data_IF_460285980042
#
_entry.id   IF_460285980042
#
_cell.length_a   1.000
_cell.length_b   1.000
_cell.length_c   1.000
_cell.angle_alpha   90.00
_cell.angle_beta   90.00
_cell.angle_gamma   90.00
#
_symmetry.space_group_name_H-M   'P 1'
#
loop_
_entity.id
_entity.type
_entity.pdbx_description
1 polymer ?
#
# COMPACT_ATOMS: atom_id res chain seq x y z
N UNK A 1 70.24 0.35 -55.12
CA UNK A 1 69.47 -0.92 -55.59
C UNK A 1 68.44 -1.64 -55.11
N UNK A 2 67.33 -1.52 -54.81
CA UNK A 2 67.13 -2.77 -54.79
C UNK A 2 64.82 -2.38 -54.82
N UNK A 3 63.77 -2.72 -55.59
CA UNK A 3 62.47 -2.50 -55.89
C UNK A 3 62.58 -3.49 -54.20
N UNK A 4 61.08 -3.45 -53.89
CA UNK A 4 60.51 -4.70 -53.91
C UNK A 4 58.78 -3.69 -53.54
N UNK A 5 57.23 -4.06 -54.44
CA UNK A 5 56.66 -4.49 -53.98
C UNK A 5 55.99 -5.29 -53.09
N UNK A 6 55.28 -4.75 -51.89
CA UNK A 6 54.00 -5.45 -51.19
C UNK A 6 52.04 -4.92 -51.33
N UNK A 7 51.54 -5.38 -52.61
CA UNK A 7 49.86 -5.54 -51.93
C UNK A 7 49.96 -6.24 -50.49
N UNK A 8 49.18 -5.87 -49.68
CA UNK A 8 47.96 -6.70 -48.82
C UNK A 8 47.14 -5.72 -48.91
N UNK A 9 45.93 -7.14 -48.83
CA UNK A 9 44.30 -7.09 -49.67
C UNK A 9 44.11 -7.73 -47.96
N UNK A 10 42.79 -6.79 -47.64
CA UNK A 10 42.20 -7.08 -46.45
C UNK A 10 42.34 -7.81 -45.14
N UNK A 11 41.49 -7.12 -44.49
CA UNK A 11 41.00 -7.66 -43.38
C UNK A 11 39.53 -6.88 -42.66
N UNK A 12 38.56 -7.86 -42.79
CA UNK A 12 37.42 -6.80 -42.44
C UNK A 12 37.06 -6.78 -41.27
N UNK A 13 37.17 -5.69 -40.58
CA UNK A 13 36.47 -5.30 -38.90
C UNK A 13 35.39 -4.32 -38.81
N UNK A 14 34.16 -4.75 -39.32
CA UNK A 14 32.76 -4.00 -39.05
C UNK A 14 32.29 -4.68 -37.47
N UNK A 15 32.95 -3.86 -36.67
CA UNK A 15 32.06 -4.16 -35.22
C UNK A 15 30.86 -3.63 -35.13
N UNK A 16 29.90 -3.74 -35.78
CA UNK A 16 28.53 -3.54 -35.74
C UNK A 16 28.43 -3.54 -33.97
N UNK A 17 28.57 -2.23 -33.31
CA UNK A 17 28.29 -1.78 -32.12
C UNK A 17 26.90 -1.37 -32.54
N UNK A 18 26.14 -2.44 -32.28
CA UNK A 18 24.63 -1.81 -32.93
C UNK A 18 24.02 -1.34 -31.09
N UNK A 19 23.65 -0.36 -30.76
CA UNK A 19 23.15 0.26 -29.54
C UNK A 19 22.21 -0.86 -28.77
N UNK A 20 22.33 -1.49 -27.39
CA UNK A 20 21.60 -1.86 -26.77
C UNK A 20 20.56 -1.04 -26.57
N UNK A 21 19.21 -0.98 -27.19
CA UNK A 21 18.00 -0.59 -27.09
C UNK A 21 17.71 -1.31 -25.70
N UNK A 22 18.07 -0.58 -24.96
CA UNK A 22 17.27 -0.69 -23.05
C UNK A 22 15.77 -0.38 -23.71
N UNK A 23 14.79 -1.10 -23.70
CA UNK A 23 13.73 -0.57 -23.72
C UNK A 23 13.52 -0.68 -22.45
N UNK A 24 13.37 0.65 -22.43
CA UNK A 24 12.77 1.87 -21.21
C UNK A 24 10.95 1.21 -21.76
N UNK A 25 10.64 0.24 -20.96
CA UNK A 25 9.49 0.11 -20.60
C UNK A 25 8.50 1.34 -19.83
N UNK A 26 8.40 2.73 -20.04
CA UNK A 26 7.74 3.49 -19.98
C UNK A 26 6.08 3.12 -19.00
N UNK A 27 6.12 1.80 -18.31
CA UNK A 27 4.61 1.43 -18.15
C UNK A 27 4.72 1.75 -16.58
N UNK A 28 5.11 3.52 -16.57
CA UNK A 28 4.22 3.79 -15.34
C UNK A 28 3.19 3.73 -15.70
N UNK A 29 2.41 2.47 -15.18
CA UNK A 29 0.84 2.64 -15.02
C UNK A 29 0.81 3.45 -13.37
N UNK A 30 0.01 4.73 -14.21
CA UNK A 30 -0.75 5.67 -12.77
C UNK A 30 -1.23 4.87 -12.43
N UNK A 31 -1.49 3.97 -11.36
CA UNK A 31 -2.05 3.73 -10.28
C UNK A 31 -3.14 4.40 -9.64
N UNK A 32 -4.25 4.70 -10.32
CA UNK A 32 -5.61 5.20 -9.88
C UNK A 32 -6.11 5.02 -8.44
N UNK A 33 -6.65 5.54 -7.62
CA UNK A 33 -7.56 5.32 -6.61
C UNK A 33 -8.15 4.14 -6.79
N UNK A 34 -8.79 2.83 -6.54
CA UNK A 34 -9.51 2.39 -6.94
C UNK A 34 -11.06 2.89 -6.84
N UNK A 35 -11.67 2.70 -7.44
CA UNK A 35 -13.64 2.75 -7.13
C UNK A 35 -13.98 1.35 -6.24
N UNK A 36 -14.67 1.74 -5.91
CA UNK A 36 -15.42 1.10 -4.62
C UNK A 36 -15.82 -0.44 -4.75
N UNK A 37 -16.44 -0.66 -5.91
CA UNK A 37 -16.54 -2.81 -6.56
C UNK A 37 -15.46 -2.88 -6.50
N UNK A 38 -14.09 -2.15 -7.74
CA UNK A 38 -13.15 -2.31 -7.57
C UNK A 38 -12.26 -2.95 -6.09
N UNK A 39 -12.29 -1.83 -5.13
CA UNK A 39 -11.56 -2.17 -3.96
C UNK A 39 -12.24 -3.34 -3.12
N UNK A 40 -13.76 -3.34 -2.76
CA UNK A 40 -14.86 -4.55 -2.65
C UNK A 40 -14.04 -5.83 -3.32
N UNK A 41 -14.12 -5.84 -4.70
CA UNK A 41 -13.42 -6.78 -5.00
C UNK A 41 -11.85 -7.45 -4.61
N UNK A 42 -11.05 -6.47 -4.72
CA UNK A 42 -9.50 -6.82 -4.20
C UNK A 42 -9.89 -7.12 -2.66
N UNK A 43 -9.97 -6.44 -2.13
CA UNK A 43 -10.20 -7.10 -0.57
C UNK A 43 -11.53 -8.73 -0.58
N UNK A 44 -12.05 -8.31 -0.91
CA UNK A 44 -12.64 -9.97 -0.92
C UNK A 44 -11.54 -11.30 -1.40
N UNK A 45 -10.65 -10.72 -3.01
CA UNK A 45 -9.46 -11.62 -2.67
C UNK A 45 -8.70 -11.76 -1.41
N UNK A 46 -8.30 -11.01 -1.13
CA UNK A 46 -7.65 -11.07 0.34
C UNK A 46 -8.33 -11.70 1.35
N UNK A 47 -9.31 -11.70 1.55
CA UNK A 47 -10.48 -13.15 2.68
C UNK A 47 -11.55 -11.92 3.24
N UNK A 48 -11.46 -10.54 2.93
CA UNK A 48 -12.51 -9.75 3.49
C UNK A 48 -13.96 -10.40 2.65
N UNK A 49 -14.54 -11.62 3.15
CA UNK A 49 -15.63 -12.04 2.59
C UNK A 49 -17.25 -11.81 3.24
N UNK A 50 -16.91 -10.81 4.20
CA UNK A 50 -18.48 -10.44 4.81
C UNK A 50 -19.44 -9.60 3.87
N UNK A 51 -20.09 -9.67 4.43
CA UNK A 51 -21.96 -8.90 3.31
C UNK A 51 -21.31 -7.47 3.39
N UNK A 52 -21.48 -6.49 2.40
CA UNK A 52 -21.11 -5.09 2.35
C UNK A 52 -22.80 -4.22 3.02
N UNK A 53 -22.84 -3.52 3.87
CA UNK A 53 -24.09 -3.19 4.64
C UNK A 53 -24.12 -1.75 3.80
N UNK A 54 -25.00 -0.88 3.53
CA UNK A 54 -25.30 0.55 3.16
C UNK A 54 -25.80 1.51 4.14
N UNK A 55 -25.10 2.22 4.26
CA UNK A 55 -25.41 3.69 5.87
C UNK A 55 -25.62 4.87 4.91
N UNK A 56 -26.26 5.28 6.04
CA UNK A 56 -26.03 6.82 5.01
C UNK A 56 -24.41 7.98 4.68
N UNK A 57 -23.64 7.22 4.98
CA UNK A 57 -22.62 7.93 4.70
C UNK A 57 -21.45 6.79 3.76
N UNK A 58 -22.43 5.75 3.06
CA UNK A 58 -20.98 4.75 2.53
C UNK A 58 -21.66 3.41 2.89
N UNK A 59 -20.53 2.48 2.47
CA UNK A 59 -20.77 1.46 2.85
C UNK A 59 -19.85 0.58 4.14
N UNK A 60 -19.76 -0.32 4.73
CA UNK A 60 -19.18 -1.01 5.69
C UNK A 60 -19.90 -2.22 5.81
N UNK A 61 -18.30 -3.08 5.85
CA UNK A 61 -18.61 -4.71 6.04
C UNK A 61 -17.79 -4.83 7.86
N UNK A 62 -18.71 -5.88 8.47
CA UNK A 62 -18.12 -6.30 9.33
C UNK A 62 -16.84 -6.79 9.63
N UNK A 63 -16.14 -6.73 10.98
CA UNK A 63 -14.97 -7.89 11.15
C UNK A 63 -14.86 -8.21 12.17
N UNK A 64 -14.14 -9.59 12.58
CA UNK A 64 -13.94 -9.92 14.01
C UNK A 64 -13.64 -9.47 15.70
N UNK A 65 -13.16 -8.18 14.93
CA UNK A 65 -12.65 -7.11 15.97
C UNK A 65 -13.08 -5.67 15.61
N UNK A 66 -14.00 -5.51 14.52
CA UNK A 66 -14.32 -3.81 14.27
C UNK A 66 -15.11 -3.60 12.80
N UNK A 67 -14.77 -3.03 12.14
CA UNK A 67 -15.48 -2.68 10.86
C UNK A 67 -14.40 -2.31 9.66
N UNK A 68 -15.14 -2.50 8.73
CA UNK A 68 -14.33 -2.33 7.41
C UNK A 68 -15.00 -0.63 6.82
N UNK A 69 -14.71 0.38 5.91
CA UNK A 69 -15.66 1.15 6.13
C UNK A 69 -15.14 1.49 4.16
N UNK A 70 -15.80 2.08 3.46
CA UNK A 70 -15.92 2.49 2.06
C UNK A 70 -16.46 4.12 2.11
N UNK A 71 -16.10 5.10 2.23
CA UNK A 71 -16.80 6.56 2.40
C UNK A 71 -16.22 7.73 1.69
N UNK A 72 -16.88 8.12 0.93
CA UNK A 72 -16.36 9.31 0.33
C UNK A 72 -14.86 9.28 -0.13
N UNK A 73 -14.23 8.74 -1.11
CA UNK A 73 -13.25 8.30 -1.35
C UNK A 73 -12.17 8.40 -0.30
N UNK A 74 -12.56 7.38 0.71
CA UNK A 74 -11.44 6.69 1.76
C UNK A 74 -11.86 5.56 1.90
N UNK A 75 -10.69 4.81 2.39
CA UNK A 75 -11.25 3.08 2.88
C UNK A 75 -10.39 3.55 4.28
N UNK A 76 -11.06 2.80 5.38
CA UNK A 76 -10.54 2.73 6.40
C UNK A 76 -11.11 1.69 7.40
N UNK A 77 -10.39 0.96 8.24
CA UNK A 77 -10.36 -0.22 9.23
C UNK A 77 -10.85 1.09 10.66
N UNK A 78 -12.02 0.73 11.39
CA UNK A 78 -12.02 0.52 12.29
C UNK A 78 -12.07 -0.69 13.66
N UNK A 79 -10.98 -0.92 14.30
CA UNK A 79 -10.90 -1.73 15.21
C UNK A 79 -10.69 -1.41 16.63
N UNK A 80 -11.11 -2.92 17.41
CA UNK A 80 -10.86 -2.65 18.50
C UNK A 80 -9.43 -2.62 19.71
N UNK A 81 -8.43 -2.27 20.04
CA UNK A 81 -7.19 -2.63 20.69
C UNK A 81 -7.92 -3.51 21.87
N UNK A 82 -7.30 -4.31 22.61
CA UNK A 82 -7.50 -4.89 23.69
C UNK A 82 -6.22 -4.41 25.08
N UNK A 83 -6.57 -3.84 25.18
CA UNK A 83 -6.08 -3.16 26.50
C UNK A 83 -6.08 -3.80 27.62
N UNK A 84 -5.95 -5.09 28.21
CA UNK A 84 -6.44 -5.85 28.96
C UNK A 84 -5.07 -5.47 29.93
N UNK A 85 -3.79 -5.63 29.10
CA UNK A 85 -2.73 -5.85 29.51
C UNK A 85 -1.77 -5.67 28.21
N UNK A 86 -0.17 -5.56 28.52
CA UNK A 86 0.48 -5.38 27.11
C UNK A 86 0.54 -5.96 26.26
N UNK A 87 0.99 -7.23 26.51
CA UNK A 87 0.72 -8.26 25.32
C UNK A 87 -0.40 -8.44 25.25
N UNK A 88 -1.90 -8.59 25.50
CA UNK A 88 -2.40 -8.17 24.74
C UNK A 88 -3.23 -7.30 23.66
N UNK A 89 -2.27 -5.89 24.30
CA UNK A 89 -2.47 -4.88 23.50
C UNK A 89 -1.44 -5.00 22.50
N UNK A 90 -0.32 -5.29 22.43
CA UNK A 90 0.50 -5.70 21.15
C UNK A 90 0.24 -6.59 20.33
N UNK A 91 -0.49 -7.92 20.71
CA UNK A 91 -1.13 -8.39 19.88
C UNK A 91 -1.97 -8.30 19.21
N UNK A 92 -2.61 -7.39 20.05
CA UNK A 92 -4.41 -6.82 19.42
C UNK A 92 -3.80 -5.87 18.03
N UNK A 93 -3.07 -4.96 18.38
CA UNK A 93 -2.26 -3.64 17.29
C UNK A 93 -1.89 -4.60 16.16
N UNK A 94 -0.51 -5.71 16.83
CA UNK A 94 -0.32 -6.50 15.19
C UNK A 94 -1.19 -6.88 14.12
N UNK A 95 -2.52 -7.55 14.82
CA UNK A 95 -3.73 -7.86 14.12
C UNK A 95 -4.19 -7.25 13.79
N UNK A 96 -4.46 -5.96 14.06
CA UNK A 96 -4.94 -4.69 13.41
C UNK A 96 -4.22 -3.86 12.56
N UNK A 97 -3.01 -4.26 12.91
CA UNK A 97 -1.61 -3.83 11.74
C UNK A 97 -2.09 -4.68 10.00
N UNK A 98 -2.19 -5.80 10.24
CA UNK A 98 -2.45 -6.71 9.06
C UNK A 98 -3.81 -6.25 8.18
N UNK A 99 -4.37 -6.05 9.20
CA UNK A 99 -5.91 -5.72 8.40
C UNK A 99 -5.51 -4.52 7.55
N UNK A 100 -4.81 -3.27 8.05
CA UNK A 100 -4.39 -1.99 7.88
C UNK A 100 -3.58 -2.64 6.30
N UNK A 101 -2.39 -3.20 6.77
CA UNK A 101 -1.37 -3.65 5.03
C UNK A 101 -2.40 -4.11 3.87
N UNK A 102 -3.15 -5.13 4.50
CA UNK A 102 -4.34 -5.56 3.21
C UNK A 102 -5.02 -4.37 2.86
N UNK A 103 -5.70 -3.83 2.97
CA UNK A 103 -6.61 -2.67 3.13
C UNK A 103 -5.82 -1.70 1.97
N UNK A 104 -4.37 -1.48 2.67
CA UNK A 104 -3.27 -0.43 2.05
C UNK A 104 -3.05 -0.95 0.44
N UNK A 105 -2.90 -2.20 0.40
CA UNK A 105 -2.53 -2.81 -0.87
C UNK A 105 -3.27 -3.19 -1.40
N UNK A 106 -4.92 -3.40 -1.10
CA UNK A 106 -5.80 -3.71 -2.27
C UNK A 106 -6.32 -1.96 -2.52
N UNK A 107 -6.04 -0.33 -1.56
CA UNK A 107 -6.26 0.82 -2.04
C UNK A 107 -4.99 1.61 -3.05
N UNK A 108 -3.89 1.13 -2.73
CA UNK A 108 -2.22 1.17 -3.59
C UNK A 108 -2.12 0.33 -4.67
N UNK A 109 -2.32 -1.13 -4.63
CA UNK A 109 -1.18 -1.68 -5.51
C UNK A 109 -0.07 -2.33 -5.17
N UNK A 110 0.04 -1.48 -3.95
CA UNK A 110 1.58 -1.68 -3.44
C UNK A 110 2.14 -2.68 -3.00
N UNK A 111 3.54 -3.37 -2.61
CA UNK A 111 3.87 -4.55 -1.70
C UNK A 111 3.35 -4.72 -0.93
N UNK A 112 3.31 -5.30 0.28
CA UNK A 112 2.41 -5.45 1.18
C UNK A 112 3.73 -5.15 2.35
N UNK A 113 5.46 -5.64 1.79
CA UNK A 113 6.75 -4.71 2.70
C UNK A 113 6.35 -3.17 2.95
N UNK A 114 6.03 -2.57 1.65
CA UNK A 114 6.00 -1.05 1.67
C UNK A 114 5.08 -0.68 2.64
N UNK A 115 3.14 -1.33 2.22
CA UNK A 115 2.56 -0.87 3.23
C UNK A 115 2.05 -1.03 4.64
N UNK A 116 2.64 -2.19 4.46
CA UNK A 116 3.11 -2.54 6.33
C UNK A 116 3.91 -1.42 7.37
N UNK A 117 5.41 -1.13 6.53
CA UNK A 117 5.89 -0.05 6.74
C UNK A 117 5.59 0.94 6.89
N UNK A 118 4.78 1.46 6.01
CA UNK A 118 4.62 2.80 6.35
C UNK A 118 3.08 2.95 7.72
N UNK A 119 2.22 2.06 7.70
CA UNK A 119 0.82 1.67 9.08
C UNK A 119 1.95 1.28 9.92
N UNK A 120 2.95 0.99 10.18
CA UNK A 120 3.52 0.10 11.36
C UNK A 120 3.94 1.44 11.75
N UNK A 121 5.02 2.08 11.07
CA UNK A 121 5.63 3.06 11.32
C UNK A 121 4.36 3.80 12.26
N UNK A 122 3.20 4.71 11.63
CA UNK A 122 2.44 5.39 11.67
C UNK A 122 1.68 4.50 12.96
N UNK A 123 1.76 4.26 13.71
CA UNK A 123 0.76 3.15 14.31
C UNK A 123 1.74 3.32 15.76
N UNK A 124 3.20 3.24 15.61
CA UNK A 124 4.80 3.86 16.36
C UNK A 124 4.01 4.74 16.95
N UNK A 125 3.73 6.18 15.87
CA UNK A 125 3.81 7.40 15.97
C UNK A 125 2.49 7.47 16.74
N UNK A 126 1.17 7.00 16.62
CA UNK A 126 0.15 7.53 16.88
C UNK A 126 0.01 6.95 18.53
N UNK A 127 0.16 6.15 19.03
CA UNK A 127 0.85 6.08 20.03
C UNK A 127 1.89 6.57 21.21
N UNK A 128 2.16 7.65 20.21
CA UNK A 128 3.04 8.99 21.07
C UNK A 128 2.34 10.49 20.80
N UNK A 129 1.74 10.56 19.79
CA UNK A 129 1.03 11.36 19.12
C UNK A 129 0.16 11.29 17.86
N UNK A 130 -1.05 10.79 18.54
CA UNK A 130 -2.39 10.57 17.86
C UNK A 130 -2.49 11.49 16.19
N UNK A 131 -3.31 10.54 15.73
CA UNK A 131 -3.33 11.18 14.26
C UNK A 131 -2.43 12.18 13.34
N UNK A 132 -1.51 10.63 12.80
CA UNK A 132 -0.02 11.75 12.60
C UNK A 132 -0.48 10.71 11.12
N UNK A 133 -0.43 11.56 9.67
CA UNK A 133 -0.35 10.82 8.04
C UNK A 133 0.71 10.40 7.31
N UNK A 134 1.07 9.77 6.47
CA UNK A 134 2.29 9.38 6.05
C UNK A 134 1.59 9.68 4.31
N UNK A 135 2.48 10.80 3.76
CA UNK A 135 2.47 10.59 2.52
C UNK A 135 3.63 10.18 1.57
N UNK A 136 2.98 9.34 0.44
CA UNK A 136 4.44 9.09 -0.50
C UNK A 136 4.13 10.06 -1.46
N UNK A 137 5.51 10.56 -1.64
CA UNK A 137 5.79 11.48 -2.76
C UNK A 137 5.57 11.23 -4.24
N UNK A 138 5.32 9.43 -4.49
CA UNK A 138 5.21 9.07 -5.57
C UNK A 138 3.97 8.70 -5.59
N UNK A 139 3.14 8.67 -4.81
CA UNK A 139 1.72 8.27 -4.79
C UNK A 139 0.27 9.08 -4.96
N UNK A 140 -0.73 9.29 -5.16
CA UNK A 140 -1.59 9.87 -4.83
C UNK A 140 -2.64 9.53 -3.73
N UNK A 141 -1.63 9.02 -2.82
CA UNK A 141 -2.51 8.32 -1.35
C UNK A 141 -2.00 8.81 0.20
N UNK A 142 -2.74 9.20 0.89
CA UNK A 142 -2.34 8.96 1.72
C UNK A 142 -2.63 8.03 2.68
N UNK A 143 -1.78 7.63 3.52
CA UNK A 143 -2.09 6.56 4.87
C UNK A 143 -1.97 7.54 6.09
N UNK A 144 -2.81 6.72 7.10
CA UNK A 144 -3.22 7.59 8.55
C UNK A 144 -3.76 6.60 9.48
N UNK A 145 -3.34 6.50 10.50
CA UNK A 145 -3.47 5.69 11.76
C UNK A 145 -3.96 6.33 12.68
N UNK A 146 -4.86 6.74 13.56
CA UNK A 146 -5.74 7.20 14.56
C UNK A 146 -5.73 6.03 15.82
N UNK A 147 -5.07 6.33 17.07
CA UNK A 147 -5.47 5.66 18.58
C UNK A 147 -6.01 6.26 19.43
N UNK A 148 -7.05 6.42 19.43
CA UNK A 148 -8.30 6.76 19.73
C UNK A 148 -8.88 5.83 21.71
N UNK A 149 -8.91 6.66 22.86
CA UNK A 149 -9.45 5.86 24.11
C UNK A 149 -10.29 6.65 24.19
N UNK A 150 -11.54 6.67 23.25
CA UNK A 150 -12.74 7.45 23.30
C UNK A 150 -14.09 6.74 22.90
N UNK A 151 -15.31 6.63 23.99
CA UNK A 151 -16.34 6.25 23.55
C UNK A 151 -16.40 4.59 24.11
N UNK A 152 -17.34 4.33 25.42
CA UNK A 152 -17.30 3.41 25.95
C UNK A 152 -16.49 2.07 26.52
N UNK A 153 -15.03 2.99 26.84
CA UNK A 153 -14.31 2.21 28.57
C UNK A 153 -13.37 1.09 27.27
N UNK A 154 -13.20 1.58 25.90
CA UNK A 154 -12.34 0.84 24.81
C UNK A 154 -11.55 1.62 24.48
N UNK A 155 -10.11 1.17 23.91
CA UNK A 155 -9.27 1.38 23.22
C UNK A 155 -9.50 1.23 21.68
N UNK A 156 -9.66 2.25 20.64
CA UNK A 156 -9.69 1.68 19.37
C UNK A 156 -9.04 2.37 18.32
N UNK A 157 -8.79 1.61 16.82
CA UNK A 157 -7.66 2.07 16.46
C UNK A 157 -8.29 2.08 14.95
N UNK A 158 -8.15 3.08 14.55
CA UNK A 158 -8.42 3.60 12.97
C UNK A 158 -7.09 3.65 12.06
N UNK A 159 -7.62 3.09 10.66
CA UNK A 159 -6.13 3.15 10.13
C UNK A 159 -6.93 3.25 8.89
N UNK A 160 -6.53 3.72 7.37
CA UNK A 160 -6.94 3.40 6.39
C UNK A 160 -6.11 4.48 5.19
N UNK A 161 -6.57 4.23 4.14
CA UNK A 161 -5.80 5.18 2.70
C UNK A 161 -7.07 6.22 2.52
N UNK A 162 -6.78 7.51 1.87
CA UNK A 162 -7.23 8.39 1.11
C UNK A 162 -6.85 9.06 0.05
N UNK A 163 -7.79 9.43 -0.95
CA UNK A 163 -7.03 10.09 -2.00
C UNK A 163 -6.45 11.22 -1.38
N UNK A 164 -5.69 12.27 -2.35
CA UNK A 164 -5.10 13.63 -2.04
C UNK A 164 -6.30 14.13 -2.60
#
# INVERSE_FOLDING_TARGET
MANRLSKTVCFVATLLLGPMALANTPGGESRSFPDSEQMKSTLSAMGFNEPWSMTDGGEKQPLNNGELWIREGNYFAVMSVRDDNEQAMQLSLINNLSVCAQLGIAATGDSSKSVFSAFSHLTGKALTQPETTASNEQSPFHYHVLITEMIAERTLMQCGVKNQ
#
